data_IF_845262252685
#
_entry.id   IF_845262252685
#
_cell.length_a   1.000
_cell.length_b   1.000
_cell.length_c   1.000
_cell.angle_alpha   90.00
_cell.angle_beta   90.00
_cell.angle_gamma   90.00
#
_symmetry.space_group_name_H-M   'P 1'
#
loop_
_entity.id
_entity.type
_entity.pdbx_description
1 polymer ?
#
# COMPACT_ATOMS: atom_id res chain seq x y z
N UNK A 1 34.49 -22.83 5.34
CA UNK A 1 33.34 -22.61 6.29
C UNK A 1 32.79 -20.89 5.97
N UNK A 2 31.89 -20.58 5.09
CA UNK A 2 31.55 -19.42 5.59
C UNK A 2 29.81 -19.55 5.92
N UNK A 3 30.01 -19.15 7.18
CA UNK A 3 28.75 -18.89 7.73
C UNK A 3 27.92 -17.82 6.92
N UNK A 4 26.98 -17.77 6.03
CA UNK A 4 26.13 -16.87 5.87
C UNK A 4 25.15 -16.50 7.41
N UNK A 5 25.63 -15.09 7.53
CA UNK A 5 24.77 -14.52 8.38
C UNK A 5 23.41 -13.72 7.85
N UNK A 6 22.49 -14.62 7.76
CA UNK A 6 21.44 -14.02 7.24
C UNK A 6 21.04 -12.93 7.81
N UNK A 7 21.50 -11.75 7.11
CA UNK A 7 20.68 -9.80 8.30
C UNK A 7 19.30 -10.33 7.86
N UNK A 8 19.09 -10.29 8.88
CA UNK A 8 17.26 -9.85 8.93
C UNK A 8 17.05 -8.17 8.93
N UNK A 9 16.04 -8.09 8.12
CA UNK A 9 15.88 -6.87 7.91
C UNK A 9 14.73 -6.62 8.12
N UNK A 10 13.70 -5.30 8.33
CA UNK A 10 12.70 -5.03 8.91
C UNK A 10 12.08 -4.55 7.58
N UNK A 11 10.98 -5.45 7.29
CA UNK A 11 10.64 -4.84 5.68
C UNK A 11 9.89 -3.62 5.84
N UNK A 12 9.36 -2.78 6.70
CA UNK A 12 9.22 -1.49 6.68
C UNK A 12 9.76 -0.43 6.07
N UNK A 13 10.96 -0.47 7.00
CA UNK A 13 12.00 0.70 6.76
C UNK A 13 13.35 -0.03 6.53
N UNK A 14 13.61 -1.50 6.09
CA UNK A 14 14.98 -1.43 5.12
C UNK A 14 15.96 -1.87 7.04
N UNK A 15 15.94 -1.07 8.07
CA UNK A 15 16.80 -1.12 9.11
C UNK A 15 17.13 -2.65 9.20
N UNK A 16 18.74 -2.91 9.31
CA UNK A 16 18.90 -4.42 9.81
C UNK A 16 18.20 -4.59 11.18
N UNK A 17 17.59 -5.49 11.65
CA UNK A 17 17.40 -6.56 12.40
C UNK A 17 18.01 -7.25 13.14
N UNK A 18 17.94 -8.10 14.09
CA UNK A 18 18.07 -9.18 14.82
C UNK A 18 17.22 -10.12 15.49
N UNK A 19 16.95 -11.68 15.27
CA UNK A 19 15.91 -12.43 15.97
C UNK A 19 15.85 -12.27 17.08
N UNK A 20 16.68 -11.44 18.38
CA UNK A 20 16.20 -11.17 19.29
C UNK A 20 15.18 -9.74 19.58
N UNK A 21 14.82 -9.10 18.08
CA UNK A 21 13.94 -8.50 18.48
C UNK A 21 12.53 -8.54 19.04
N UNK A 22 12.62 -7.44 20.22
CA UNK A 22 10.99 -7.24 20.60
C UNK A 22 9.69 -7.54 20.06
N UNK A 23 9.91 -7.29 18.69
CA UNK A 23 8.89 -6.66 18.20
C UNK A 23 8.94 -7.30 16.61
N UNK A 24 8.12 -8.55 16.89
CA UNK A 24 8.34 -9.43 15.46
C UNK A 24 6.35 -9.96 15.32
N UNK A 25 6.26 -10.65 14.23
CA UNK A 25 5.30 -11.28 13.51
C UNK A 25 5.08 -11.89 12.73
N UNK A 26 4.26 -13.18 12.75
CA UNK A 26 4.49 -13.99 12.12
C UNK A 26 3.41 -14.00 11.18
N UNK A 27 3.74 -14.01 9.78
CA UNK A 27 2.55 -13.87 8.38
C UNK A 27 3.11 -14.59 7.49
N UNK A 28 2.10 -15.64 6.78
CA UNK A 28 1.96 -16.97 5.80
C UNK A 28 3.52 -18.06 6.25
N UNK A 29 3.49 -18.45 7.65
CA UNK A 29 4.21 -19.42 8.38
C UNK A 29 5.77 -18.58 8.31
N UNK A 30 6.23 -17.03 7.66
CA UNK A 30 7.63 -16.56 7.98
C UNK A 30 7.60 -15.85 9.27
N UNK A 31 8.21 -15.85 10.53
CA UNK A 31 8.40 -14.53 11.11
C UNK A 31 8.92 -13.46 10.77
N UNK A 32 8.54 -12.10 10.72
CA UNK A 32 9.21 -10.96 10.00
C UNK A 32 9.99 -9.96 11.71
N UNK A 33 10.61 -9.24 11.65
CA UNK A 33 11.13 -8.75 12.79
C UNK A 33 11.36 -7.59 12.34
N UNK A 34 11.16 -6.27 13.28
CA UNK A 34 10.40 -4.78 13.22
C UNK A 34 11.57 -4.70 14.15
N UNK A 35 12.02 -3.13 13.76
CA UNK A 35 13.17 -2.35 14.80
C UNK A 35 12.47 -1.24 15.58
N UNK A 36 11.20 -1.46 15.57
CA UNK A 36 10.22 -0.84 16.24
C UNK A 36 8.49 -1.07 16.04
N UNK A 37 8.14 -0.73 17.70
CA UNK A 37 6.47 -0.68 17.72
C UNK A 37 6.07 -0.20 16.51
N UNK A 38 6.17 0.84 15.90
CA UNK A 38 5.68 1.58 15.02
C UNK A 38 6.10 0.79 13.31
N UNK A 39 6.75 0.10 13.52
CA UNK A 39 7.06 -0.81 11.80
C UNK A 39 6.49 -2.19 12.00
N UNK A 40 6.42 -2.58 13.16
CA UNK A 40 5.44 -3.37 13.58
C UNK A 40 3.39 -3.26 13.72
N UNK A 41 3.29 -1.75 14.18
CA UNK A 41 2.23 -1.61 13.91
C UNK A 41 1.82 -1.15 12.21
N UNK A 42 2.48 -0.64 11.13
CA UNK A 42 2.21 -0.63 9.82
C UNK A 42 2.36 -2.06 9.06
N UNK A 43 3.13 -2.80 9.62
CA UNK A 43 3.54 -4.09 9.28
C UNK A 43 1.73 -4.60 8.85
N UNK A 44 0.92 -5.10 10.96
CA UNK A 44 0.08 -5.56 10.94
C UNK A 44 -1.27 -4.83 10.46
N UNK A 45 -0.99 -3.50 10.05
CA UNK A 45 -2.37 -2.86 9.25
C UNK A 45 -2.66 -2.77 7.90
N UNK A 46 -0.77 -3.48 7.55
CA UNK A 46 -0.79 -3.89 5.77
C UNK A 46 0.03 -4.96 5.34
N UNK A 47 0.28 -5.95 5.52
CA UNK A 47 1.46 -6.99 6.04
C UNK A 47 1.48 -7.75 4.37
N UNK A 48 0.97 -7.65 3.96
CA UNK A 48 0.98 -7.95 2.19
C UNK A 48 1.42 -6.85 1.14
N UNK A 49 1.80 -5.81 1.62
CA UNK A 49 2.17 -4.89 0.85
C UNK A 49 3.88 -4.92 1.42
N UNK A 50 4.12 -4.83 2.50
CA UNK A 50 5.46 -5.39 2.79
C UNK A 50 6.49 -6.21 2.80
N UNK A 51 5.12 -7.47 2.27
CA UNK A 51 5.93 -8.69 2.21
C UNK A 51 6.04 -9.02 0.22
N UNK A 52 5.05 -8.42 -0.59
CA UNK A 52 5.19 -8.06 -1.66
C UNK A 52 6.21 -7.36 -2.30
N UNK A 53 7.03 -6.26 -1.66
CA UNK A 53 8.00 -5.77 -2.09
C UNK A 53 9.11 -6.75 -1.19
N UNK A 54 9.92 -8.06 -1.55
CA UNK A 54 10.94 -8.29 -1.03
C UNK A 54 12.03 -7.60 -1.49
N UNK A 55 12.36 -7.04 -0.46
CA UNK A 55 14.18 -6.47 -0.72
C UNK A 55 14.91 -6.36 -1.86
N UNK A 56 14.69 -5.41 -2.90
CA UNK A 56 15.62 -5.13 -3.67
C UNK A 56 16.91 -3.91 -3.22
N UNK A 57 17.48 -4.71 -2.58
CA UNK A 57 18.49 -3.95 -1.60
C UNK A 57 19.38 -3.98 -3.61
N UNK A 58 19.50 -2.71 -3.57
CA UNK A 58 20.60 -2.06 -4.28
C UNK A 58 21.81 -1.44 -3.21
N UNK A 59 23.02 -1.98 -2.51
CA UNK A 59 23.45 -1.44 -1.91
C UNK A 59 24.81 -0.19 -3.08
N UNK A 60 24.88 0.95 -2.45
CA UNK A 60 25.66 1.85 -2.92
C UNK A 60 24.88 2.86 -3.95
N UNK A 61 24.36 3.28 -2.72
CA UNK A 61 24.40 5.10 -3.77
C UNK A 61 23.43 6.41 -2.83
N UNK A 62 23.68 6.82 -1.41
CA UNK A 62 22.40 7.69 -0.90
C UNK A 62 23.37 9.04 -1.84
N UNK A 63 22.61 9.42 -2.83
CA UNK A 63 22.51 10.36 -2.96
C UNK A 63 21.11 10.62 -3.38
N UNK A 64 20.75 11.76 -2.09
CA UNK A 64 19.57 12.42 -2.21
C UNK A 64 18.53 12.67 -3.43
N UNK A 65 17.10 12.32 -2.76
CA UNK A 65 15.93 12.95 -2.81
C UNK A 65 15.76 13.85 -3.86
N UNK A 66 15.51 13.27 -5.54
CA UNK A 66 14.60 14.05 -6.45
C UNK A 66 14.22 12.83 -7.52
N UNK A 67 13.31 12.89 -7.84
CA UNK A 67 12.46 12.49 -9.57
C UNK A 67 12.38 11.55 -10.14
N UNK A 68 11.43 10.75 -9.89
CA UNK A 68 9.96 10.34 -11.33
C UNK A 68 11.30 10.30 -12.50
N UNK A 69 10.51 8.80 -12.86
CA UNK A 69 9.67 8.83 -13.97
C UNK A 69 10.62 7.20 -14.56
N UNK A 70 9.73 5.98 -14.94
CA UNK A 70 8.71 5.98 -15.15
C UNK A 70 7.92 4.41 -15.81
N UNK A 71 6.69 3.65 -15.59
CA UNK A 71 6.54 2.76 -16.55
C UNK A 71 7.12 1.56 -16.37
N UNK A 72 5.55 0.64 -15.84
CA UNK A 72 5.20 0.61 -16.91
C UNK A 72 3.97 -0.60 -16.60
N UNK A 73 2.33 -0.52 -16.84
CA UNK A 73 1.44 -1.22 -16.79
C UNK A 73 1.27 -2.35 -16.51
N UNK A 74 0.47 -2.52 -15.36
CA UNK A 74 0.05 -4.06 -15.31
C UNK A 74 -1.27 -4.14 -14.59
N UNK A 75 -2.43 -4.12 -15.87
CA UNK A 75 -3.61 -4.11 -15.52
C UNK A 75 -4.22 -5.20 -14.47
N UNK A 76 -5.17 -4.40 -13.69
CA UNK A 76 -5.90 -5.09 -12.71
C UNK A 76 -7.42 -4.08 -13.25
N UNK A 77 -7.59 -5.02 -14.46
CA UNK A 77 -9.33 -4.51 -14.42
C UNK A 77 -10.44 -5.01 -14.02
N UNK A 78 -10.38 -4.19 -12.81
CA UNK A 78 -12.56 -4.40 -12.31
C UNK A 78 -12.68 -2.95 -11.88
N UNK A 79 -13.43 -2.73 -12.93
CA UNK A 79 -14.43 -1.27 -12.34
C UNK A 79 -13.44 -0.42 -11.67
N UNK A 80 -13.21 0.44 -12.60
CA UNK A 80 -12.37 2.10 -12.68
C UNK A 80 -12.93 2.90 -11.32
N UNK A 81 -12.87 2.60 -10.10
CA UNK A 81 -13.55 4.06 -9.12
C UNK A 81 -12.54 4.38 -9.20
N UNK A 82 -12.98 6.03 -9.94
CA UNK A 82 -11.85 7.16 -9.82
C UNK A 82 -11.96 7.75 -8.23
N UNK A 83 -10.94 7.53 -7.83
CA UNK A 83 -10.38 8.59 -6.65
C UNK A 83 -9.95 9.67 -6.60
N UNK A 84 -11.10 10.84 -6.37
CA UNK A 84 -10.02 12.20 -6.18
C UNK A 84 -10.20 12.80 -4.57
N UNK A 85 -9.23 14.13 -4.59
CA UNK A 85 -8.92 14.78 -3.56
C UNK A 85 -10.18 15.89 -3.05
N UNK A 86 -10.71 15.76 -1.57
CA UNK A 86 -12.20 16.65 -1.73
C UNK A 86 -10.91 18.36 -1.68
N UNK A 87 -10.19 18.48 -1.63
CA UNK A 87 -9.38 20.22 -1.32
C UNK A 87 -8.66 20.24 -2.95
N UNK A 88 -8.57 18.73 -3.80
CA UNK A 88 -7.54 19.05 -5.18
C UNK A 88 -7.93 18.24 -5.96
N UNK A 89 -9.63 18.55 -6.70
CA UNK A 89 -10.40 17.99 -7.50
C UNK A 89 -9.29 17.65 -9.10
N UNK A 90 -8.80 18.58 -9.04
CA UNK A 90 -7.96 18.16 -10.31
C UNK A 90 -7.12 16.78 -10.25
N UNK A 91 -6.96 16.05 -8.99
CA UNK A 91 -6.56 14.95 -8.70
C UNK A 91 -6.78 13.59 -8.95
N UNK A 92 -6.94 12.82 -9.56
CA UNK A 92 -7.98 12.12 -10.26
C UNK A 92 -6.72 10.79 -9.79
N UNK A 93 -7.17 9.54 -9.25
CA UNK A 93 -6.42 8.51 -9.33
C UNK A 93 -7.17 7.01 -9.67
N UNK A 94 -6.53 6.29 -10.06
CA UNK A 94 -7.54 4.83 -10.63
C UNK A 94 -7.46 4.14 -9.16
N UNK A 95 -7.29 4.03 -8.11
CA UNK A 95 -6.72 3.92 -6.82
C UNK A 95 -6.88 4.32 -5.30
N UNK A 96 -6.86 3.73 -4.40
CA UNK A 96 -7.21 4.16 -3.43
C UNK A 96 -6.24 4.86 -2.92
N UNK A 97 -5.98 6.24 -2.26
CA UNK A 97 -4.17 6.44 -1.88
C UNK A 97 -4.36 7.86 -0.83
N UNK A 98 -3.41 8.34 -0.85
CA UNK A 98 -3.36 9.42 -0.45
C UNK A 98 -2.70 10.97 -1.52
N UNK A 99 -3.56 12.04 -1.40
CA UNK A 99 -3.46 13.34 -2.20
C UNK A 99 -1.99 13.71 -2.12
N UNK A 100 -0.98 13.53 -3.52
CA UNK A 100 0.31 13.76 -3.76
C UNK A 100 0.15 15.38 -3.31
N UNK A 101 -0.69 16.35 -3.16
CA UNK A 101 -0.84 17.87 -3.22
C UNK A 101 -0.81 18.31 -1.48
N UNK A 102 -1.31 17.10 -0.87
CA UNK A 102 -1.56 17.74 0.33
C UNK A 102 -1.62 16.60 1.63
N UNK A 103 -1.53 15.51 0.87
CA UNK A 103 -1.44 14.24 2.26
C UNK A 103 -2.66 13.83 2.53
N UNK A 104 -3.94 14.22 2.55
CA UNK A 104 -5.26 13.77 2.49
C UNK A 104 -5.74 12.69 1.92
N UNK A 105 -6.42 11.71 2.34
CA UNK A 105 -6.77 10.16 1.72
C UNK A 105 -7.53 11.03 0.91
N UNK A 106 -7.76 10.11 -0.52
CA UNK A 106 -8.52 10.45 -1.92
C UNK A 106 -9.94 9.06 -1.52
N UNK A 107 -11.10 10.08 -1.76
CA UNK A 107 -12.35 9.69 -1.98
C UNK A 107 -12.82 9.15 -2.74
N UNK A 108 -13.25 7.64 -3.39
CA UNK A 108 -13.70 7.12 -4.76
C UNK A 108 -15.13 8.24 -5.31
N UNK A 109 -14.72 8.46 -6.55
CA UNK A 109 -15.83 8.90 -7.33
C UNK A 109 -16.41 7.92 -7.74
N UNK A 110 -17.58 7.11 -7.31
CA UNK A 110 -18.26 5.99 -8.28
C UNK A 110 -19.28 6.61 -9.46
N UNK A 111 -18.29 5.68 -10.54
CA UNK A 111 -18.89 6.41 -11.80
C UNK A 111 -20.75 5.96 -11.67
N UNK A 112 -21.23 6.90 -12.23
CA UNK A 112 -22.77 6.52 -12.28
C UNK A 112 -23.21 5.32 -13.35
N UNK A 113 -22.83 4.17 -12.47
CA UNK A 113 -22.88 2.97 -13.38
C UNK A 113 -24.90 2.67 -13.10
N UNK A 114 -25.76 3.50 -13.94
CA UNK A 114 -26.71 3.24 -14.09
C UNK A 114 -28.19 2.28 -12.74
N UNK A 115 -28.53 3.67 -11.85
CA UNK A 115 -29.08 3.01 -10.79
C UNK A 115 -30.62 3.01 -11.65
N UNK A 116 -30.54 2.66 -12.91
CA UNK A 116 -31.78 1.57 -14.18
C UNK A 116 -31.94 0.03 -12.90
N UNK A 117 -33.12 0.64 -12.97
CA UNK A 117 -34.04 -0.18 -11.90
C UNK A 117 -34.17 -0.38 -10.56
N UNK A 118 -34.73 0.88 -9.94
CA UNK A 118 -35.54 0.51 -8.36
C UNK A 118 -36.89 0.17 -8.88
N UNK A 119 -37.46 -1.28 -9.05
CA UNK A 119 -38.36 -1.90 -8.78
C UNK A 119 -39.22 -1.67 -7.87
N UNK A 120 -38.70 -1.34 -6.35
CA UNK A 120 -39.70 -1.47 -5.41
C UNK A 120 -40.24 0.10 -5.75
N UNK A 121 -40.06 0.61 -6.20
CA UNK A 121 -41.32 1.87 -6.31
C UNK A 121 -42.22 2.26 -6.52
N UNK A 122 -42.77 0.80 -7.59
CA UNK A 122 -43.53 0.80 -8.30
C UNK A 122 -44.40 0.08 -7.70
N UNK A 123 -44.53 -1.02 -6.19
CA UNK A 123 -45.49 -1.69 -5.94
C UNK A 123 -46.25 -0.84 -4.50
N UNK A 124 -45.62 -0.03 -4.21
CA UNK A 124 -46.31 1.28 -3.07
C UNK A 124 -47.46 2.11 -4.12
N UNK A 125 -47.95 2.26 -5.05
CA UNK A 125 -48.73 2.68 -5.84
C UNK A 125 -49.96 1.99 -6.35
N UNK A 126 -50.12 0.57 -6.24
CA UNK A 126 -51.30 0.12 -6.11
C UNK A 126 -52.48 -0.40 -5.00
#
# INVERSE_FOLDING_TARGET
DTATTDVLKDPVCGMTVTEESKYHEEFKGKTYFFCSDKCQSKFHSSPVQYIAKPATTTADAHTQHHQTTQSVNDASTTGTTIYTCPMHPEIRQDHPGNCPKCGMTLEPLIPELEEDENPELRDFRR
#
